data_IF_126891744767
#
_entry.id   IF_126891744767
#
_cell.length_a   1.000
_cell.length_b   1.000
_cell.length_c   1.000
_cell.angle_alpha   90.00
_cell.angle_beta   90.00
_cell.angle_gamma   90.00
#
_symmetry.space_group_name_H-M   'P 1'
#
loop_
_entity.id
_entity.type
_entity.pdbx_description
1 polymer ?
#
# COMPACT_ATOMS: atom_id res chain seq x y z
N UNK A 1 -15.88 19.85 -3.50
CA UNK A 1 -15.04 18.89 -3.48
C UNK A 1 -14.73 18.60 -1.61
N UNK A 2 -15.26 17.63 -1.65
CA UNK A 2 -15.24 17.11 -0.74
C UNK A 2 -13.69 16.46 0.16
N UNK A 3 -13.45 17.00 1.10
CA UNK A 3 -11.50 16.76 1.50
C UNK A 3 -11.62 15.22 2.09
N UNK A 4 -10.08 14.32 1.24
CA UNK A 4 -10.20 13.41 1.55
C UNK A 4 -9.35 13.09 3.15
N UNK A 5 -10.37 13.77 4.13
CA UNK A 5 -10.18 13.45 5.68
C UNK A 5 -9.49 11.93 6.21
N UNK A 6 -8.76 12.30 6.97
CA UNK A 6 -8.09 11.11 7.56
C UNK A 6 -9.35 11.04 8.94
N UNK A 7 -9.87 9.54 9.10
CA UNK A 7 -10.59 9.38 10.03
C UNK A 7 -10.51 8.15 10.94
N UNK A 8 -9.42 7.88 10.83
CA UNK A 8 -8.84 7.21 12.25
C UNK A 8 -8.14 6.82 13.03
N UNK A 9 -8.30 8.35 13.39
CA UNK A 9 -7.63 8.29 14.95
C UNK A 9 -6.27 9.05 14.79
N UNK A 10 -5.44 7.92 15.43
CA UNK A 10 -4.36 8.00 16.42
C UNK A 10 -3.62 6.35 15.26
N UNK A 11 -4.55 5.86 14.67
CA UNK A 11 -3.79 4.57 14.17
C UNK A 11 -2.57 4.80 13.14
N UNK A 12 -1.93 4.03 12.97
CA UNK A 12 -0.78 4.29 11.87
C UNK A 12 -1.29 3.26 10.97
N UNK A 13 -1.05 3.75 9.33
CA UNK A 13 -1.41 2.75 8.05
C UNK A 13 -0.01 2.93 7.88
N UNK A 14 0.18 1.50 7.04
CA UNK A 14 1.52 1.41 6.31
C UNK A 14 1.38 0.59 5.02
N UNK A 15 1.34 1.13 3.86
CA UNK A 15 1.25 1.22 2.68
C UNK A 15 2.79 0.33 2.28
N UNK A 16 2.29 -0.98 1.77
CA UNK A 16 3.84 -1.44 1.80
C UNK A 16 4.49 -1.40 -0.03
N UNK A 17 4.72 -0.54 -0.84
CA UNK A 17 5.15 -0.43 -1.70
C UNK A 17 4.38 -0.54 -2.73
N UNK A 18 4.30 -0.52 -4.28
CA UNK A 18 3.66 -1.02 -5.65
C UNK A 18 2.39 0.43 -5.86
N UNK A 19 3.14 1.13 -5.43
CA UNK A 19 1.79 2.38 -5.71
C UNK A 19 1.87 2.90 -7.26
N UNK A 20 3.41 3.16 -7.88
CA UNK A 20 3.20 3.42 -9.18
C UNK A 20 2.85 2.26 -10.26
N UNK A 21 2.43 2.97 -11.18
CA UNK A 21 2.14 1.97 -12.85
C UNK A 21 1.02 0.83 -12.23
N UNK A 22 0.34 0.53 -13.13
CA UNK A 22 -0.47 -0.18 -14.32
C UNK A 22 -1.70 0.26 -13.81
N UNK A 23 -2.11 1.50 -13.02
CA UNK A 23 -3.25 1.79 -12.90
C UNK A 23 -3.53 3.23 -13.65
N UNK A 24 -3.06 4.07 -14.04
CA UNK A 24 -3.37 5.14 -14.97
C UNK A 24 -3.80 6.23 -14.18
N UNK A 25 -3.22 6.30 -12.83
CA UNK A 25 -4.25 7.91 -12.10
C UNK A 25 -2.88 7.62 -10.76
N UNK A 26 -1.61 7.07 -11.23
CA UNK A 26 -0.79 6.96 -10.19
C UNK A 26 -0.07 8.82 -9.58
N UNK A 27 0.01 9.99 -10.45
CA UNK A 27 0.24 10.88 -9.79
C UNK A 27 -1.10 11.77 -8.79
N UNK A 28 -2.40 10.88 -9.15
CA UNK A 28 -3.63 11.25 -7.80
C UNK A 28 -3.08 10.30 -6.80
N UNK A 29 -2.91 9.22 -7.19
CA UNK A 29 -2.79 8.31 -5.77
C UNK A 29 -1.57 9.29 -4.89
N UNK A 30 -0.33 9.58 -5.58
CA UNK A 30 0.47 10.02 -4.65
C UNK A 30 0.06 11.06 -4.23
N UNK A 31 -0.62 12.17 -4.59
CA UNK A 31 -1.40 13.41 -3.91
C UNK A 31 -2.29 13.13 -3.08
N UNK A 32 -3.16 12.10 -3.09
CA UNK A 32 -4.37 11.85 -2.26
C UNK A 32 -3.18 11.09 -1.14
N UNK A 33 -2.00 9.91 -1.20
CA UNK A 33 -1.30 9.52 -0.18
C UNK A 33 -0.67 10.65 1.06
N UNK A 34 0.06 11.68 0.06
CA UNK A 34 0.75 12.89 0.84
C UNK A 34 -0.13 13.42 1.42
N UNK A 35 -1.37 13.64 1.06
CA UNK A 35 -2.47 14.43 1.65
C UNK A 35 -3.02 14.00 3.13
N UNK A 36 -3.21 12.67 2.75
CA UNK A 36 -3.95 11.87 3.81
C UNK A 36 -2.82 11.61 5.05
N UNK A 37 -1.60 11.82 4.45
CA UNK A 37 -0.04 11.62 5.68
C UNK A 37 -0.46 13.20 6.14
N UNK A 38 -0.12 13.90 5.80
CA UNK A 38 -0.83 15.09 6.62
C UNK A 38 -2.33 15.17 7.63
N UNK A 39 -3.29 14.81 6.97
CA UNK A 39 -4.21 14.93 7.59
C UNK A 39 -4.30 13.78 8.95
N UNK A 40 -3.53 12.69 8.66
CA UNK A 40 -2.99 11.90 9.64
C UNK A 40 -2.76 12.32 11.00
N UNK A 41 -1.26 13.18 10.83
CA UNK A 41 -0.37 13.63 11.46
C UNK A 41 -1.13 14.91 12.59
N UNK A 42 -2.43 14.92 11.93
CA UNK A 42 -2.92 16.30 12.39
C UNK A 42 -3.67 15.61 13.98
N UNK A 43 -4.66 14.32 13.48
CA UNK A 43 -5.33 13.79 14.23
C UNK A 43 -5.05 12.47 15.00
N UNK A 44 -3.35 13.06 15.09
CA UNK A 44 -2.67 12.11 15.71
C UNK A 44 -1.76 10.74 15.40
N UNK A 45 -2.86 10.36 14.41
CA UNK A 45 -2.14 9.26 13.27
C UNK A 45 -1.10 9.17 12.21
N UNK A 46 -0.66 8.32 11.91
CA UNK A 46 0.52 8.35 10.73
C UNK A 46 0.22 7.62 9.34
N UNK A 47 1.03 7.52 8.36
CA UNK A 47 0.97 6.87 7.16
C UNK A 47 2.47 6.98 6.65
N UNK A 48 2.79 5.17 6.75
CA UNK A 48 4.24 5.12 6.46
C UNK A 48 4.02 4.45 5.27
N UNK A 49 4.65 4.82 4.00
CA UNK A 49 4.73 4.29 2.23
C UNK A 49 5.75 4.13 2.48
N UNK A 50 5.64 2.58 2.14
CA UNK A 50 7.32 2.14 1.60
C UNK A 50 7.92 1.67 -0.05
N UNK A 51 9.03 1.95 -0.09
CA UNK A 51 9.05 1.52 -1.90
C UNK A 51 9.28 0.01 -1.71
N UNK A 52 8.56 -0.23 -3.05
CA UNK A 52 8.02 -1.37 -3.93
C UNK A 52 9.45 -1.28 -4.82
N UNK A 53 8.84 -2.39 -6.09
CA UNK A 53 9.70 -2.78 -6.99
C UNK A 53 9.52 -1.46 -7.71
N UNK A 54 8.25 -1.36 -8.13
CA UNK A 54 7.81 0.10 -8.98
C UNK A 54 8.04 0.89 -8.52
N UNK A 55 8.19 1.91 -7.53
CA UNK A 55 8.87 2.61 -7.23
C UNK A 55 10.42 3.01 -7.18
N UNK A 56 11.10 1.86 -7.19
CA UNK A 56 12.50 1.85 -7.53
C UNK A 56 13.21 1.46 -8.83
N UNK A 57 12.21 1.34 -9.80
CA UNK A 57 12.39 1.02 -10.71
C UNK A 57 12.31 2.42 -11.87
N UNK A 58 11.04 2.98 -11.15
CA UNK A 58 10.68 4.30 -11.38
C UNK A 58 11.99 5.60 -11.26
N UNK A 59 12.26 5.54 -10.05
CA UNK A 59 13.48 6.64 -9.79
C UNK A 59 15.36 6.08 -10.41
N UNK A 60 15.30 4.69 -10.50
CA UNK A 60 16.34 4.21 -11.34
C UNK A 60 16.44 4.80 -12.75
N UNK A 61 15.80 5.59 -13.58
CA UNK A 61 15.71 5.96 -14.81
C UNK A 61 16.93 7.13 -14.80
N UNK A 62 17.89 6.81 -14.41
CA UNK A 62 19.21 7.56 -14.06
C UNK A 62 20.61 6.08 -13.72
N UNK A 63 20.62 5.75 -14.64
CA UNK A 63 21.87 4.74 -14.99
C UNK A 63 23.42 4.89 -14.10
N UNK A 64 23.16 6.21 -14.02
CA UNK A 64 24.40 6.48 -13.54
C UNK A 64 24.84 6.19 -11.49
N UNK A 65 24.25 5.25 -10.84
CA UNK A 65 24.56 4.85 -9.84
C UNK A 65 23.60 3.60 -10.16
N UNK A 66 24.69 2.21 -10.41
CA UNK A 66 23.92 1.14 -10.26
C UNK A 66 23.14 1.04 -9.09
N UNK A 67 21.56 0.55 -8.73
CA UNK A 67 21.04 0.40 -7.89
C UNK A 67 21.66 -0.79 -6.51
N UNK A 68 21.96 -0.83 -5.41
CA UNK A 68 22.31 -1.33 -5.09
C UNK A 68 21.69 -2.78 -5.23
N UNK A 69 22.93 -3.76 -4.92
CA UNK A 69 22.45 -5.38 -5.20
C UNK A 69 21.75 -6.43 -4.52
N UNK A 70 20.60 -5.03 -3.21
CA UNK A 70 20.11 -6.16 -2.41
C UNK A 70 18.66 -5.12 -2.78
N UNK A 71 18.30 -4.07 -4.09
CA UNK A 71 17.35 -3.85 -4.92
C UNK A 71 17.06 -4.36 -6.15
N UNK A 72 18.12 -4.79 -6.37
CA UNK A 72 18.41 -5.09 -7.98
C UNK A 72 18.39 -6.73 -8.18
N UNK A 73 17.27 -7.79 -8.96
CA UNK A 73 17.44 -9.37 -9.26
C UNK A 73 16.19 -9.72 -8.13
N UNK A 74 15.53 -10.54 -9.29
CA UNK A 74 14.57 -11.81 -8.11
C UNK A 74 14.97 -11.92 -6.83
N UNK A 75 15.63 -12.60 -5.99
CA UNK A 75 16.04 -12.67 -5.02
C UNK A 75 16.57 -11.28 -3.97
N UNK A 76 15.75 -10.36 -4.65
CA UNK A 76 16.21 -8.88 -3.95
C UNK A 76 15.32 -8.57 -2.77
N UNK A 77 15.36 -7.84 -2.16
CA UNK A 77 14.19 -7.19 -0.87
C UNK A 77 12.84 -6.97 -1.44
N UNK A 78 13.10 -6.19 -2.78
CA UNK A 78 12.00 -5.59 -3.30
C UNK A 78 11.11 -6.56 -4.24
N UNK A 79 12.11 -7.08 -4.98
CA UNK A 79 11.25 -8.44 -5.76
C UNK A 79 11.26 -10.05 -4.85
N UNK A 80 12.01 -10.82 -4.32
CA UNK A 80 11.80 -11.45 -3.90
C UNK A 80 10.43 -12.60 -3.40
N UNK A 81 9.94 -13.52 -4.25
CA UNK A 81 8.73 -13.69 -3.74
C UNK A 81 8.95 -15.38 -2.67
N UNK A 82 10.11 -15.29 -1.91
CA UNK A 82 10.38 -17.04 -1.61
C UNK A 82 9.66 -17.11 -0.32
N UNK A 83 8.85 -16.35 0.27
CA UNK A 83 8.08 -16.06 1.33
C UNK A 83 6.39 -15.69 0.84
N UNK A 84 6.48 -15.56 -0.49
CA UNK A 84 4.84 -14.98 -0.65
C UNK A 84 4.64 -16.42 -1.87
N UNK A 85 5.58 -17.02 -2.91
CA UNK A 85 5.02 -17.98 -3.73
C UNK A 85 4.11 -19.50 -2.73
N UNK A 86 3.57 -20.25 -3.35
CA UNK A 86 3.12 -21.21 -3.57
C UNK A 86 3.51 -22.51 -2.59
N UNK A 87 5.00 -22.78 -2.46
CA UNK A 87 5.78 -23.37 -1.71
C UNK A 87 6.60 -22.35 -0.67
N UNK A 88 5.79 -21.97 0.13
CA UNK A 88 6.37 -21.56 1.57
C UNK A 88 7.18 -22.01 2.53
N UNK A 89 8.32 -22.28 2.20
CA UNK A 89 9.10 -22.68 3.51
C UNK A 89 9.14 -21.97 4.60
N UNK A 90 8.37 -22.91 5.43
CA UNK A 90 8.01 -22.42 7.05
C UNK A 90 9.17 -22.55 7.81
N UNK A 91 10.09 -23.45 7.59
CA UNK A 91 11.36 -23.63 8.43
C UNK A 91 12.69 -22.26 8.18
N UNK A 92 12.92 -22.32 6.84
CA UNK A 92 13.36 -21.10 6.61
C UNK A 92 12.66 -20.01 6.95
N UNK A 93 11.71 -19.13 6.95
CA UNK A 93 10.72 -18.20 7.31
C UNK A 93 11.08 -18.06 8.99
N UNK A 94 11.00 -19.07 9.99
CA UNK A 94 10.73 -19.43 11.02
C UNK A 94 12.51 -19.04 11.07
N UNK A 95 13.74 -19.06 10.76
CA UNK A 95 15.08 -18.77 11.06
C UNK A 95 15.31 -17.70 10.82
N UNK A 96 14.69 -17.34 9.70
CA UNK A 96 14.43 -15.58 9.52
C UNK A 96 14.16 -14.77 10.59
N UNK A 97 13.01 -14.88 10.81
CA UNK A 97 12.50 -14.18 12.06
C UNK A 97 12.93 -14.23 13.32
N UNK A 98 13.34 -15.24 13.53
CA UNK A 98 14.43 -15.54 15.05
C UNK A 98 15.50 -14.39 14.52
N UNK A 99 16.10 -14.65 13.85
CA UNK A 99 17.14 -13.39 13.76
C UNK A 99 17.05 -12.15 13.93
N UNK A 100 15.73 -11.54 14.41
CA UNK A 100 15.30 -10.46 14.31
C UNK A 100 14.63 -10.54 15.32
N UNK A 101 15.45 -9.49 16.63
CA UNK A 101 14.29 -9.83 17.80
C UNK A 101 13.11 -9.04 18.10
N UNK A 102 12.40 -9.90 18.49
CA UNK A 102 10.88 -9.26 18.81
C UNK A 102 9.35 -9.18 17.67
N UNK A 103 10.64 -9.82 16.52
CA UNK A 103 9.62 -10.46 14.95
C UNK A 103 9.06 -11.50 15.04
N UNK A 104 7.61 -11.32 14.92
CA UNK A 104 6.80 -12.33 14.40
C UNK A 104 5.96 -12.95 13.73
N UNK A 105 5.86 -11.73 12.47
CA UNK A 105 5.25 -12.04 11.35
C UNK A 105 6.20 -11.31 10.22
N UNK A 106 6.21 -11.78 9.16
CA UNK A 106 6.33 -11.08 8.14
C UNK A 106 5.56 -10.52 6.87
N UNK A 107 5.50 -9.36 6.62
CA UNK A 107 3.88 -9.13 5.97
C UNK A 107 4.58 -8.55 4.96
N UNK A 108 4.27 -8.99 3.54
CA UNK A 108 4.32 -8.97 2.03
C UNK A 108 3.68 -8.43 1.31
N UNK A 109 3.80 -7.64 -0.01
CA UNK A 109 2.96 -7.61 -0.88
C UNK A 109 3.75 -8.23 -2.64
N UNK A 110 3.62 -7.57 -3.61
CA UNK A 110 4.25 -8.04 -4.80
C UNK A 110 3.71 -9.36 -5.56
N UNK A 111 3.50 -10.17 -4.61
CA UNK A 111 2.41 -11.34 -5.10
C UNK A 111 0.93 -11.22 -5.34
N UNK A 112 0.37 -11.29 -5.79
CA UNK A 112 -1.00 -11.09 -6.38
C UNK A 112 -1.77 -11.89 -5.47
N UNK A 113 -2.60 -11.93 -4.95
CA UNK A 113 -3.50 -12.96 -3.79
C UNK A 113 -4.87 -12.72 -4.91
N UNK A 114 -5.37 -14.18 -5.81
CA UNK A 114 -6.29 -13.99 -6.58
C UNK A 114 -7.61 -13.98 -6.19
N UNK A 115 -7.50 -13.92 -4.25
CA UNK A 115 -9.15 -14.07 -3.73
C UNK A 115 -8.76 -13.34 -2.26
N UNK A 116 -7.70 -13.36 -1.87
CA UNK A 116 -8.09 -12.34 -0.44
C UNK A 116 -6.62 -12.30 0.18
N UNK A 117 -6.73 -11.61 1.24
CA UNK A 117 -5.44 -11.42 2.01
C UNK A 117 -5.40 -12.45 2.60
N UNK A 118 -4.17 -13.39 2.58
CA UNK A 118 -3.85 -14.71 3.05
C UNK A 118 -2.75 -14.70 4.19
N UNK A 119 -2.86 -15.73 5.22
CA UNK A 119 -1.90 -15.90 5.93
C UNK A 119 -1.14 -17.54 6.01
N UNK A 120 -0.37 -17.89 6.01
CA UNK A 120 0.56 -19.29 6.12
C UNK A 120 1.82 -19.53 6.85
N UNK A 121 2.27 -20.22 7.37
CA UNK A 121 3.12 -20.76 8.36
C UNK A 121 2.17 -20.70 10.04
N UNK A 122 1.25 -20.88 10.15
CA UNK A 122 0.21 -20.56 11.45
C UNK A 122 0.49 -18.44 11.32
N UNK A 123 -0.19 -17.70 10.35
CA UNK A 123 0.01 -16.46 10.22
C UNK A 123 1.83 -15.80 10.46
N UNK A 124 2.68 -16.74 10.63
CA UNK A 124 3.87 -16.24 10.52
C UNK A 124 4.27 -14.92 9.16
N UNK A 125 3.81 -15.58 7.85
CA UNK A 125 3.99 -15.22 6.82
C UNK A 125 2.54 -14.63 6.32
N UNK A 126 2.30 -13.45 6.02
CA UNK A 126 0.78 -12.50 5.87
C UNK A 126 1.40 -11.64 4.62
N UNK A 127 0.33 -12.60 3.39
CA UNK A 127 0.13 -11.78 1.80
C UNK A 127 -0.97 -10.88 1.62
N UNK A 128 -1.09 -9.55 1.59
CA UNK A 128 -1.42 -8.80 1.57
C UNK A 128 -2.14 -7.73 0.09
N UNK A 129 -1.39 -8.11 -0.75
CA UNK A 129 -1.66 -7.54 -2.22
C UNK A 129 -2.94 -8.25 -2.63
N UNK A 130 -3.82 -7.55 -2.92
CA UNK A 130 -4.95 -8.24 -3.75
C UNK A 130 -4.81 -7.93 -5.32
N UNK A 131 -4.43 -7.17 -5.99
CA UNK A 131 -4.15 -6.88 -7.22
C UNK A 131 -5.55 -5.92 -7.86
N UNK A 132 -4.97 -4.69 -7.21
CA UNK A 132 -5.86 -3.69 -6.41
C UNK A 132 -5.93 -2.89 -8.10
N UNK A 133 -5.07 -2.86 -8.64
CA UNK A 133 -4.40 -2.24 -9.57
C UNK A 133 -5.29 -2.63 -11.06
N UNK A 134 -6.06 -1.68 -12.45
CA UNK A 134 -6.97 -2.35 -13.24
C UNK A 134 -5.83 -3.40 -14.17
N UNK A 135 -4.70 -2.87 -14.09
CA UNK A 135 -3.64 -3.33 -15.04
C UNK A 135 -3.02 -4.97 -14.30
N UNK A 136 -3.69 -4.91 -13.54
CA UNK A 136 -3.52 -6.46 -12.27
C UNK A 136 -4.40 -7.66 -12.20
N UNK A 137 -5.20 -7.35 -11.62
CA UNK A 137 -6.63 -7.87 -11.77
C UNK A 137 -7.82 -7.20 -10.85
N UNK A 138 -8.07 -6.08 -10.80
CA UNK A 138 -9.00 -5.05 -10.76
C UNK A 138 -9.75 -5.81 -9.45
N UNK A 139 -8.83 -6.35 -9.05
CA UNK A 139 -8.54 -7.00 -7.40
C UNK A 139 -9.91 -5.92 -6.29
N UNK A 140 -10.51 -6.47 -5.39
CA UNK A 140 -11.03 -5.86 -4.08
C UNK A 140 -10.44 -5.20 -3.47
N UNK A 141 -9.89 -4.08 -2.89
CA UNK A 141 -9.12 -3.61 -1.73
C UNK A 141 -9.76 -3.94 -0.69
N UNK A 142 -8.64 -4.92 0.09
CA UNK A 142 -8.85 -5.08 1.51
C UNK A 142 -7.78 -4.68 2.30
N UNK A 143 -7.97 -4.51 3.25
CA UNK A 143 -6.70 -3.75 4.36
C UNK A 143 -6.87 -4.98 5.18
N UNK A 144 -5.02 -5.07 6.19
CA UNK A 144 -5.04 -5.75 7.45
C UNK A 144 -5.19 -5.28 8.24
N UNK A 145 -5.58 -5.02 9.60
CA UNK A 145 -5.97 -4.67 10.41
C UNK A 145 -5.01 -5.34 12.07
N UNK A 146 -4.05 -4.69 12.03
CA UNK A 146 -3.21 -5.16 13.91
C UNK A 146 -3.83 -4.56 14.79
N UNK A 147 -4.34 -5.12 15.75
CA UNK A 147 -5.10 -4.31 16.84
C UNK A 147 -4.16 -5.25 17.98
N UNK A 148 -3.48 -4.29 18.75
CA UNK A 148 -2.87 -4.81 20.00
C UNK A 148 -3.55 -5.86 21.19
N UNK A 149 -5.03 -5.43 20.93
CA UNK A 149 -6.09 -6.21 21.52
C UNK A 149 -6.53 -7.77 21.02
N UNK A 150 -6.00 -7.93 19.76
CA UNK A 150 -6.42 -9.21 19.60
C UNK A 150 -5.46 -10.61 20.32
N UNK A 151 -4.63 -10.49 21.52
CA UNK A 151 -4.59 -11.58 22.28
C UNK A 151 -5.99 -12.13 23.28
N UNK A 152 -7.11 -10.79 23.29
CA UNK A 152 -8.41 -11.91 23.65
C UNK A 152 -9.27 -12.10 22.85
N UNK A 153 -9.07 -12.07 21.59
CA UNK A 153 -9.75 -12.82 20.39
C UNK A 153 -9.00 -13.99 19.91
N UNK A 154 -10.21 -14.99 19.86
CA UNK A 154 -9.53 -16.29 19.57
C UNK A 154 -8.44 -16.27 18.31
N UNK A 155 -7.26 -17.21 17.97
CA UNK A 155 -6.05 -17.01 17.40
C UNK A 155 -6.72 -17.36 15.74
N UNK A 156 -7.43 -17.09 15.31
CA UNK A 156 -7.92 -17.54 14.10
C UNK A 156 -8.81 -16.28 13.19
N UNK A 157 -8.54 -15.00 13.70
CA UNK A 157 -9.19 -13.52 13.25
C UNK A 157 -8.13 -12.54 12.88
N UNK A 158 -7.44 -13.36 11.79
CA UNK A 158 -7.17 -11.85 10.76
C UNK A 158 -8.71 -11.20 10.51
N UNK A 159 -8.56 -9.83 10.89
CA UNK A 159 -9.80 -9.16 10.53
C UNK A 159 -9.12 -8.41 9.32
N UNK A 160 -9.72 -9.08 8.40
CA UNK A 160 -9.70 -8.49 6.95
C UNK A 160 -11.16 -7.69 7.26
N UNK A 161 -11.02 -6.08 6.95
CA UNK A 161 -11.62 -5.54 7.04
C UNK A 161 -11.81 -4.68 5.07
N UNK A 162 -13.14 -5.28 4.86
CA UNK A 162 -13.74 -4.83 3.11
C UNK A 162 -14.19 -3.27 3.51
N UNK A 163 -13.36 -2.53 2.27
CA UNK A 163 -13.59 -0.84 2.71
C UNK A 163 -14.87 -1.04 2.46
N UNK A 164 -15.95 -1.85 2.39
CA UNK A 164 -17.39 -1.70 1.89
C UNK A 164 -17.95 -2.43 3.29
N UNK A 165 -17.14 -2.18 4.46
CA UNK A 165 -17.93 -1.96 5.65
C UNK A 165 -18.18 -0.55 6.03
N UNK A 166 -17.59 0.34 5.24
CA UNK A 166 -18.02 1.56 5.29
C UNK A 166 -19.96 1.80 4.80
N UNK A 167 -20.29 1.63 5.56
CA UNK A 167 -21.60 2.16 5.63
C UNK A 167 -21.72 3.70 4.45
N UNK A 168 -21.77 3.38 3.45
CA UNK A 168 -21.98 4.77 2.37
C UNK A 168 -23.05 4.43 2.37
N UNK A 169 -24.03 5.53 2.99
CA UNK A 169 -25.66 5.75 2.40
C UNK A 169 -25.72 5.54 1.02
N UNK A 170 -26.60 4.66 0.59
CA UNK A 170 -27.14 4.32 -0.63
C UNK A 170 -27.79 5.93 -1.18
N UNK A 171 -26.89 6.60 -1.90
CA UNK A 171 -27.92 7.62 -2.64
C UNK A 171 -27.06 7.55 -3.91
N UNK A 172 -27.89 7.00 -4.54
CA UNK A 172 -27.87 7.02 -6.39
C UNK A 172 -26.76 7.65 -6.60
N UNK A 173 -25.54 8.16 -7.23
CA UNK A 173 -24.71 8.68 -8.17
C UNK A 173 -25.48 8.97 -9.31
N UNK A 174 -25.68 10.42 -9.94
CA UNK A 174 -26.17 10.69 -11.46
C UNK A 174 -24.81 11.68 -11.59
N UNK A 175 -24.63 11.45 -12.65
CA UNK A 175 -23.63 12.94 -12.92
C UNK A 175 -24.43 14.30 -13.92
N UNK A 176 -24.59 15.03 -12.73
CA UNK A 176 -24.64 16.34 -13.13
C UNK A 176 -23.64 16.77 -13.75
N UNK A 177 -23.23 17.17 -14.91
CA UNK A 177 -22.85 17.78 -15.97
C UNK A 177 -23.16 19.39 -16.07
N UNK A 178 -22.83 20.04 -14.96
CA UNK A 178 -22.63 21.53 -15.63
C UNK A 178 -21.61 22.46 -14.79
N UNK A 179 -20.30 22.93 -15.32
CA UNK A 179 -20.45 24.95 -15.14
C UNK A 179 -19.18 24.20 -14.11
N UNK A 180 -17.82 25.09 -14.53
CA UNK A 180 -17.44 25.84 -14.66
C UNK A 180 -15.66 26.23 -15.19
N UNK A 181 -15.50 26.46 -16.15
CA UNK A 181 -13.94 27.00 -16.28
C UNK A 181 -13.43 28.08 -15.77
N UNK A 182 -12.40 28.25 -15.24
CA UNK A 182 -11.77 29.59 -14.79
C UNK A 182 -10.40 29.02 -15.30
N UNK A 183 -10.17 29.87 -16.01
CA UNK A 183 -8.54 29.70 -16.86
C UNK A 183 -7.31 30.64 -15.90
N UNK A 184 -6.46 29.90 -15.05
CA UNK A 184 -5.46 30.48 -14.76
C UNK A 184 -4.76 31.36 -16.16
N UNK A 185 -4.34 32.24 -16.32
CA UNK A 185 -4.13 33.20 -16.74
C UNK A 185 -2.11 33.37 -16.32
N UNK A 186 -1.60 32.56 -16.80
CA UNK A 186 -0.14 32.47 -16.67
C UNK A 186 0.42 34.14 -17.18
N UNK A 187 1.66 34.42 -15.86
CA UNK A 187 2.16 35.86 -16.04
C UNK A 187 3.68 35.85 -16.69
N UNK A 188 4.03 36.24 -17.62
CA UNK A 188 5.37 35.89 -18.07
C UNK A 188 6.16 36.87 -17.81
N UNK A 189 6.48 36.88 -16.53
CA UNK A 189 7.86 37.60 -16.28
C UNK A 189 8.43 36.84 -15.26
N UNK A 190 9.75 35.86 -15.83
CA UNK A 190 10.90 35.52 -15.57
C UNK A 190 11.73 35.50 -16.06
N UNK A 191 12.37 36.83 -16.14
CA UNK A 191 13.71 36.89 -16.47
C UNK A 191 15.05 36.85 -15.67
N UNK A 192 15.65 36.11 -16.39
CA UNK A 192 16.92 35.35 -15.94
C UNK A 192 18.01 36.23 -15.32
N UNK A 193 18.58 36.26 -14.19
CA UNK A 193 20.30 36.29 -14.57
C UNK A 193 20.54 34.80 -14.44
#
# INVERSE_FOLDING_TARGET
MQADNWIDGDTTVVQIGDVLDRGGDELKILYFLENLKREALRHGGSILTMNGNHEVMNIDGDFRTVAPGFVEGGDSVVWSRKFSDQVCDCSALQHVLETIPGAKRMIMGHTIQETRINGVCDNRAIWIDVGMSKGCGDGLSQVLEIDSNSAKKKPNQTVVKHPNSLQISKKKWKPNLTNTWVPLSFDSSWNSP
#
